data_IF_170562435725
#
_entry.id   IF_170562435725
#
_cell.length_a   1.000
_cell.length_b   1.000
_cell.length_c   1.000
_cell.angle_alpha   90.00
_cell.angle_beta   90.00
_cell.angle_gamma   90.00
#
_symmetry.space_group_name_H-M   'P 1'
#
loop_
_entity.id
_entity.type
_entity.pdbx_description
1 polymer ?
#
# COMPACT_ATOMS: atom_id res chain seq x y z
N UNK A 1 -11.80 -3.71 16.24
CA UNK A 1 -12.31 -2.19 15.85
C UNK A 1 -12.20 -1.86 16.63
N UNK A 2 -11.86 -0.27 16.23
CA UNK A 2 -11.92 1.53 17.15
C UNK A 2 -13.62 1.73 16.59
N UNK A 3 -12.91 3.65 17.27
CA UNK A 3 -13.90 3.75 16.36
C UNK A 3 -14.78 4.15 15.59
N UNK A 4 -15.39 4.07 14.85
CA UNK A 4 -16.46 4.83 13.06
C UNK A 4 -17.10 6.14 13.60
N UNK A 5 -16.91 6.68 12.79
CA UNK A 5 -17.58 7.84 11.87
C UNK A 5 -17.83 8.11 10.76
N UNK A 6 -19.44 8.57 10.84
CA UNK A 6 -20.18 8.95 9.50
C UNK A 6 -19.33 10.18 8.72
N UNK A 7 -18.48 10.43 7.67
CA UNK A 7 -18.30 10.93 6.80
C UNK A 7 -18.86 10.89 5.54
N UNK A 8 -19.02 12.28 5.14
CA UNK A 8 -19.81 12.56 3.59
C UNK A 8 -18.68 12.20 2.76
N UNK A 9 -19.31 11.61 1.67
CA UNK A 9 -18.03 10.99 0.27
C UNK A 9 -17.91 12.10 -0.56
N UNK A 10 -16.52 12.23 -0.13
CA UNK A 10 -15.88 13.71 -1.29
C UNK A 10 -16.21 12.90 -2.59
N UNK A 11 -16.62 11.59 -3.53
CA UNK A 11 -16.69 11.90 -4.71
C UNK A 11 -17.92 11.68 -5.27
N UNK A 12 -18.89 11.96 -4.34
CA UNK A 12 -20.68 11.79 -4.69
C UNK A 12 -21.17 12.36 -3.73
N UNK A 13 -21.84 13.64 -4.14
CA UNK A 13 -22.75 14.50 -3.01
C UNK A 13 -23.88 13.66 -3.15
N UNK A 14 -24.24 13.61 -1.37
CA UNK A 14 -25.48 13.07 -1.12
C UNK A 14 -25.10 10.98 -0.89
N UNK A 15 -24.05 10.70 -0.84
CA UNK A 15 -23.80 9.76 0.24
C UNK A 15 -22.61 9.63 0.71
N UNK A 16 -22.57 8.66 2.08
CA UNK A 16 -21.70 8.71 3.25
C UNK A 16 -20.72 7.40 3.04
N UNK A 17 -19.50 7.97 4.15
CA UNK A 17 -18.78 6.55 3.90
C UNK A 17 -18.75 6.36 5.72
N UNK A 18 -18.65 5.18 6.04
CA UNK A 18 -17.83 5.06 6.91
C UNK A 18 -16.57 4.98 7.34
N UNK A 19 -15.84 5.58 8.03
CA UNK A 19 -14.34 5.66 8.42
C UNK A 19 -14.22 4.89 9.84
N UNK A 20 -13.28 4.05 9.65
CA UNK A 20 -12.99 2.98 11.06
C UNK A 20 -11.44 3.00 11.25
N UNK A 21 -11.61 3.56 12.13
CA UNK A 21 -10.05 3.17 13.43
C UNK A 21 -10.25 1.53 13.35
N UNK A 22 -8.77 1.10 12.68
CA UNK A 22 -8.29 -0.28 12.29
C UNK A 22 -8.38 -0.97 11.38
N UNK A 23 -7.78 -1.94 11.24
CA UNK A 23 -7.38 -2.62 10.31
C UNK A 23 -8.13 -4.10 9.73
N UNK A 24 -9.33 -4.09 10.93
CA UNK A 24 -9.84 -5.41 10.36
C UNK A 24 -11.22 -5.07 9.63
N UNK A 25 -10.85 -4.41 8.29
CA UNK A 25 -11.76 -3.94 8.00
C UNK A 25 -12.51 -5.01 6.82
N UNK A 26 -11.84 -6.50 6.59
CA UNK A 26 -12.38 -7.47 6.15
C UNK A 26 -13.56 -7.87 6.98
N UNK A 27 -13.30 -8.42 8.28
CA UNK A 27 -14.43 -9.11 9.10
C UNK A 27 -15.68 -7.93 9.29
N UNK A 28 -14.93 -6.90 8.83
CA UNK A 28 -16.51 -5.89 9.17
C UNK A 28 -17.37 -5.55 8.35
N UNK A 29 -16.47 -5.54 7.23
CA UNK A 29 -17.25 -5.84 5.46
C UNK A 29 -17.95 -7.17 5.69
N UNK A 30 -17.47 -7.93 6.05
CA UNK A 30 -18.63 -9.21 5.61
C UNK A 30 -19.40 -9.41 6.68
N UNK A 31 -19.49 -8.75 8.01
CA UNK A 31 -20.63 -9.34 8.85
C UNK A 31 -22.05 -8.21 8.69
N UNK A 32 -21.67 -6.94 7.81
CA UNK A 32 -22.26 -5.93 7.58
C UNK A 32 -22.97 -5.61 6.27
N UNK A 33 -22.92 -6.98 5.90
CA UNK A 33 -23.26 -6.68 4.00
C UNK A 33 -24.50 -6.41 3.21
N UNK A 34 -25.43 -6.24 4.38
CA UNK A 34 -26.87 -5.42 4.28
C UNK A 34 -26.56 -4.08 4.45
N UNK A 35 -25.39 -3.50 5.05
CA UNK A 35 -25.77 -2.05 5.25
C UNK A 35 -24.43 -1.38 4.72
N UNK A 36 -23.47 -2.00 4.32
CA UNK A 36 -21.81 -2.02 3.42
C UNK A 36 -21.90 -2.31 2.29
N UNK A 37 -21.72 -1.66 1.06
CA UNK A 37 -21.15 -1.98 -0.16
C UNK A 37 -19.76 -2.90 0.16
N UNK A 38 -19.13 -4.19 -0.07
CA UNK A 38 -17.69 -4.68 0.24
C UNK A 38 -17.32 -4.00 -1.22
N UNK A 39 -17.86 -4.24 -2.08
CA UNK A 39 -17.16 -3.34 -3.38
C UNK A 39 -16.04 -2.42 -3.53
N UNK A 40 -16.69 -1.19 -2.31
CA UNK A 40 -16.64 0.24 -2.35
C UNK A 40 -15.28 -0.19 -1.03
N UNK A 41 -15.15 -0.83 -0.27
CA UNK A 41 -14.45 -1.11 0.85
C UNK A 41 -13.21 -0.52 0.35
N UNK A 42 -12.16 0.37 1.29
CA UNK A 42 -10.69 0.50 1.30
C UNK A 42 -9.98 0.76 2.29
N UNK A 43 -8.65 0.40 2.27
CA UNK A 43 -7.98 0.08 3.48
C UNK A 43 -7.01 1.10 3.43
N UNK A 44 -6.29 1.90 4.15
CA UNK A 44 -4.42 2.34 4.17
C UNK A 44 -4.04 1.34 4.54
N UNK A 45 -3.75 -0.04 5.41
CA UNK A 45 -3.13 -0.87 5.41
C UNK A 45 -2.85 -1.72 4.17
N UNK A 46 -1.63 -1.28 3.75
CA UNK A 46 -1.42 -2.11 2.11
C UNK A 46 -0.87 -4.03 2.65
N UNK A 47 -0.78 -4.10 3.39
CA UNK A 47 0.00 -5.61 3.79
C UNK A 47 -1.50 -6.32 4.38
N UNK A 48 -2.75 -5.79 4.53
CA UNK A 48 -4.00 -5.89 4.83
C UNK A 48 -4.54 -6.00 3.79
N UNK A 49 -4.21 -5.54 3.05
CA UNK A 49 -5.25 -5.36 1.45
C UNK A 49 -4.47 -6.49 0.77
N UNK A 50 -3.29 -6.69 0.94
CA UNK A 50 -2.86 -7.79 -0.05
C UNK A 50 -2.97 -9.22 0.18
N UNK A 51 -3.16 -9.07 1.91
CA UNK A 51 -3.76 -10.58 2.45
C UNK A 51 -5.21 -11.15 2.01
N UNK A 52 -5.71 -10.32 1.67
CA UNK A 52 -7.15 -9.91 1.67
C UNK A 52 -7.68 -9.91 0.38
N UNK A 53 -7.65 -8.93 -1.03
CA UNK A 53 -7.36 -8.67 -2.17
C UNK A 53 -6.31 -8.78 -3.03
N UNK A 54 -5.50 -9.37 -2.32
CA UNK A 54 -4.22 -9.58 -3.46
C UNK A 54 -2.93 -8.62 -4.07
N UNK A 55 -2.35 -9.11 -4.78
CA UNK A 55 -1.32 -7.83 -4.96
C UNK A 55 -1.55 -6.77 -6.24
N UNK A 56 -2.85 -7.21 -7.20
CA UNK A 56 -3.24 -5.91 -7.64
C UNK A 56 -3.56 -4.65 -6.86
N UNK A 57 -4.38 -5.07 -6.10
CA UNK A 57 -5.50 -4.32 -4.88
C UNK A 57 -4.27 -3.67 -4.10
N UNK A 58 -3.60 -4.27 -2.98
CA UNK A 58 -2.20 -3.45 -2.63
C UNK A 58 -1.33 -2.52 -3.89
N UNK A 59 -1.20 -2.99 -5.01
CA UNK A 59 -0.38 -1.87 -5.79
C UNK A 59 -1.19 -0.97 -5.87
N UNK A 60 -2.41 -0.93 -6.56
CA UNK A 60 -3.29 0.66 -6.34
C UNK A 60 -3.60 1.05 -5.11
N UNK A 61 -3.67 0.27 -3.80
CA UNK A 61 -3.91 1.15 -2.19
C UNK A 61 -2.29 1.74 -2.55
N UNK A 62 -1.20 1.21 -2.60
CA UNK A 62 0.31 2.07 -2.56
C UNK A 62 0.15 3.46 -3.18
N UNK A 63 -0.41 3.13 -4.81
CA UNK A 63 -0.23 4.75 -5.62
C UNK A 63 -1.55 5.82 -5.21
N UNK A 64 -2.58 4.85 -4.50
CA UNK A 64 -3.90 5.72 -4.19
C UNK A 64 -2.93 6.75 -2.86
N UNK A 65 -2.66 5.91 -1.87
CA UNK A 65 -1.73 6.41 -0.74
C UNK A 65 -0.70 6.98 -0.49
N UNK A 66 0.01 7.05 -1.35
CA UNK A 66 1.01 8.34 -2.10
C UNK A 66 0.82 9.14 -2.82
N UNK A 67 -0.28 9.49 -3.41
CA UNK A 67 -1.07 10.42 -4.16
C UNK A 67 -1.84 11.00 -3.08
N UNK A 68 -2.47 10.52 -1.94
CA UNK A 68 -3.34 11.32 -1.19
C UNK A 68 -2.47 11.89 0.13
N UNK A 69 -1.22 11.79 0.15
CA UNK A 69 0.00 12.66 1.00
C UNK A 69 0.27 13.72 -0.10
N UNK A 70 0.96 12.89 -1.59
CA UNK A 70 1.05 14.65 -1.78
C UNK A 70 -0.17 15.54 -2.12
N UNK A 71 -1.36 14.88 -2.60
CA UNK A 71 -2.16 16.25 -2.43
C UNK A 71 -2.70 16.72 -1.08
N UNK A 72 -2.49 16.29 0.07
CA UNK A 72 -2.36 17.08 0.93
C UNK A 72 -1.73 18.11 0.88
N UNK A 73 -0.63 18.36 0.48
CA UNK A 73 0.37 19.84 0.33
C UNK A 73 0.10 20.15 -0.68
N UNK A 74 -1.23 19.69 -1.83
CA UNK A 74 -1.18 20.48 -3.17
C UNK A 74 -0.27 20.18 -4.53
N UNK A 75 1.01 19.05 -3.74
CA UNK A 75 2.12 18.68 -5.00
C UNK A 75 1.40 17.81 -5.96
N UNK A 76 1.69 18.44 -6.91
CA UNK A 76 1.29 17.04 -8.42
C UNK A 76 1.95 15.90 -8.53
N UNK A 77 2.26 14.91 -8.46
CA UNK A 77 3.10 14.04 -9.12
C UNK A 77 2.36 13.44 -10.17
N UNK A 78 2.96 13.27 -11.43
CA UNK A 78 2.55 12.60 -12.36
C UNK A 78 2.15 10.81 -11.72
N UNK A 79 0.95 10.89 -12.24
CA UNK A 79 0.41 9.35 -12.25
C UNK A 79 1.36 8.11 -12.86
N UNK A 80 2.40 8.62 -13.70
CA UNK A 80 3.59 7.61 -14.45
C UNK A 80 4.55 7.28 -13.19
N UNK A 81 4.80 8.35 -12.48
CA UNK A 81 6.30 8.06 -11.35
C UNK A 81 5.04 7.25 -10.05
N UNK A 82 3.91 7.17 -9.60
CA UNK A 82 2.99 6.64 -8.67
C UNK A 82 3.00 5.15 -9.12
N UNK A 83 3.09 4.89 -10.29
CA UNK A 83 2.33 3.54 -11.05
C UNK A 83 3.95 3.12 -11.13
N UNK A 84 5.19 3.76 -11.44
CA UNK A 84 6.61 2.79 -11.34
C UNK A 84 6.79 2.31 -10.17
N UNK A 85 6.57 2.91 -9.24
CA UNK A 85 6.79 2.87 -7.84
C UNK A 85 6.15 1.83 -7.09
N UNK A 86 4.49 1.84 -7.18
CA UNK A 86 3.69 0.70 -6.92
C UNK A 86 4.23 -0.95 -7.71
N UNK A 87 4.42 -0.73 -8.73
CA UNK A 87 5.27 -1.52 -9.70
C UNK A 87 6.16 -2.29 -9.01
N UNK A 88 7.71 -1.34 -8.69
CA UNK A 88 8.69 -1.75 -8.26
C UNK A 88 8.39 -2.67 -7.02
N UNK A 89 7.40 -1.99 -5.60
CA UNK A 89 7.25 -2.36 -4.73
C UNK A 89 6.31 -3.13 -4.41
N UNK A 90 5.71 -3.84 -5.46
CA UNK A 90 4.66 -5.22 -6.09
C UNK A 90 5.38 -6.28 -7.20
N UNK A 91 6.57 -6.20 -7.48
CA UNK A 91 7.02 -7.03 -8.87
C UNK A 91 7.15 -8.21 -8.49
N UNK A 92 7.41 -8.61 -7.02
CA UNK A 92 8.10 -10.11 -6.31
C UNK A 92 6.67 -10.51 -5.89
N UNK A 93 5.03 -10.46 -6.07
CA UNK A 93 3.61 -11.07 -5.77
C UNK A 93 3.39 -10.55 -4.23
N UNK A 94 4.67 -9.82 -3.37
CA UNK A 94 3.99 -9.39 -2.44
C UNK A 94 4.63 -8.04 -1.77
N UNK A 95 4.26 -7.35 -0.82
CA UNK A 95 4.80 -5.41 -0.68
C UNK A 95 6.51 -5.86 -0.20
N UNK A 96 6.96 -4.78 -0.89
CA UNK A 96 8.67 -5.05 -0.29
C UNK A 96 8.46 -3.27 -0.51
N UNK A 97 8.92 -2.86 0.64
CA UNK A 97 9.67 -1.10 0.63
C UNK A 97 11.19 -1.31 0.36
N UNK A 98 11.83 -0.33 0.16
CA UNK A 98 13.02 0.40 -0.48
C UNK A 98 13.92 0.41 0.93
N UNK A 99 14.11 -0.97 1.59
CA UNK A 99 14.97 -1.17 2.96
C UNK A 99 16.05 -1.76 2.24
N UNK A 100 17.27 -2.07 3.30
CA UNK A 100 18.14 -3.19 3.79
C UNK A 100 17.33 -4.52 3.26
N UNK A 101 16.44 -4.66 3.66
CA UNK A 101 15.57 -6.12 3.57
C UNK A 101 14.74 -6.37 1.81
N UNK A 102 14.49 -5.24 1.42
CA UNK A 102 13.65 -5.18 0.41
C UNK A 102 14.94 -5.18 -0.49
N UNK A 103 16.04 -4.65 -0.36
CA UNK A 103 17.65 -4.95 -1.19
C UNK A 103 17.97 -6.36 -1.45
N UNK A 104 17.91 -6.67 -0.76
CA UNK A 104 18.61 -8.31 0.00
C UNK A 104 18.36 -9.55 -1.14
N UNK A 105 17.27 -9.63 -1.80
CA UNK A 105 17.16 -10.34 -3.07
C UNK A 105 17.57 -9.67 -4.64
N UNK A 106 17.68 -8.47 -4.73
CA UNK A 106 18.88 -8.49 -6.00
C UNK A 106 19.45 -9.39 -6.13
N UNK A 107 19.91 -9.53 -7.17
CA UNK A 107 20.80 -10.34 -8.27
C UNK A 107 21.96 -9.75 -7.74
N UNK A 108 22.69 -8.05 -8.30
CA UNK A 108 23.74 -7.51 -8.41
C UNK A 108 24.04 -7.49 -6.95
N UNK A 109 25.52 -8.28 -6.77
CA UNK A 109 26.35 -7.85 -5.15
C UNK A 109 26.94 -6.28 -5.35
N UNK A 110 27.80 -6.13 -6.64
CA UNK A 110 27.94 -4.50 -6.38
C UNK A 110 26.63 -3.37 -6.22
N UNK A 111 25.55 -3.69 -6.72
CA UNK A 111 24.57 -2.76 -6.36
C UNK A 111 24.18 -2.88 -4.60
N UNK A 112 24.50 -4.33 -4.23
CA UNK A 112 23.88 -4.32 -2.78
C UNK A 112 25.17 -3.63 -1.58
N UNK A 113 26.70 -4.00 -2.39
CA UNK A 113 27.34 -3.39 -1.51
C UNK A 113 27.67 -1.75 -1.44
N UNK A 114 27.18 -1.28 -2.94
CA UNK A 114 26.98 0.42 -3.32
C UNK A 114 25.82 0.99 -2.58
N UNK A 115 24.85 0.03 -1.72
CA UNK A 115 23.90 0.72 -1.33
C UNK A 115 24.13 0.51 0.44
N UNK A 116 24.79 -0.60 1.06
CA UNK A 116 25.31 -0.91 2.33
C UNK A 116 26.25 -1.75 2.75
N UNK A 117 26.29 -1.87 4.02
CA UNK A 117 27.15 -3.14 4.53
C UNK A 117 27.95 -4.18 3.36
N UNK A 118 28.92 -3.06 2.78
CA UNK A 118 30.02 -3.90 1.67
C UNK A 118 30.60 -4.90 2.08
N UNK A 119 31.05 -4.88 3.27
CA UNK A 119 31.75 -5.82 3.66
C UNK A 119 31.41 -7.32 4.28
N UNK A 120 29.92 -7.35 4.35
CA UNK A 120 28.88 -8.47 4.06
C UNK A 120 28.28 -8.67 3.32
N UNK A 121 28.15 -8.34 2.33
CA UNK A 121 27.63 -8.67 0.65
C UNK A 121 28.93 -9.25 0.44
N UNK A 122 30.40 -8.44 0.14
CA UNK A 122 31.13 -9.26 -0.27
C UNK A 122 31.41 -10.46 0.14
N UNK A 123 31.67 -10.71 1.57
CA UNK A 123 31.63 -11.96 2.02
C UNK A 123 30.32 -13.14 1.39
N UNK A 124 29.41 -12.65 1.33
CA UNK A 124 28.15 -13.46 0.93
C UNK A 124 28.22 -13.74 -0.50
N UNK A 125 29.21 -13.16 -0.98
CA UNK A 125 29.32 -12.96 -2.61
C UNK A 125 30.53 -13.91 -3.51
N UNK A 126 31.42 -13.81 -2.57
CA UNK A 126 32.85 -14.55 -2.53
C UNK A 126 32.83 -15.97 -2.35
#
# INVERSE_FOLDING_TARGET
LGRCYVVENPKQRGSYMLQVDGNDFVHAAYLHTDIVDISAVRCNDVAAVLNTFGVEAARRTVVEEIGSVFGAYGIKVDPRHLSLIGDAMTHGGGYRGFSRMGMAPNGSPLLKMSFESAGKFLTEAA
#
